data_IF_602859128330
#
_entry.id   IF_602859128330
#
_cell.length_a   1.000
_cell.length_b   1.000
_cell.length_c   1.000
_cell.angle_alpha   90.00
_cell.angle_beta   90.00
_cell.angle_gamma   90.00
#
_symmetry.space_group_name_H-M   'P 1'
#
loop_
_entity.id
_entity.type
_entity.pdbx_description
1 polymer ?
#
# COMPACT_ATOMS: atom_id res chain seq x y z
N UNK A 1 -32.57 28.03 17.62
CA UNK A 1 -32.11 26.99 18.73
C UNK A 1 -32.65 26.15 19.42
N UNK A 2 -32.46 24.66 19.38
CA UNK A 2 -32.78 23.81 20.17
C UNK A 2 -31.78 22.74 19.32
N UNK A 3 -30.14 22.16 19.59
CA UNK A 3 -30.13 21.34 19.00
C UNK A 3 -30.29 19.71 20.04
N UNK A 4 -31.18 19.14 19.47
CA UNK A 4 -31.29 17.56 20.38
C UNK A 4 -29.49 16.90 20.76
N UNK A 5 -29.80 16.63 22.21
CA UNK A 5 -28.77 16.25 22.73
C UNK A 5 -28.41 14.70 22.27
N UNK A 6 -27.10 14.27 21.51
CA UNK A 6 -27.20 12.45 21.65
C UNK A 6 -26.72 12.29 22.99
N UNK A 7 -27.31 11.30 23.40
CA UNK A 7 -27.48 10.26 24.55
C UNK A 7 -26.21 9.51 24.55
N UNK A 8 -25.04 9.84 25.28
CA UNK A 8 -23.92 9.21 25.66
C UNK A 8 -24.44 8.04 26.67
N UNK A 9 -23.94 7.00 25.67
CA UNK A 9 -24.06 5.45 26.82
C UNK A 9 -22.80 4.90 27.27
N UNK A 10 -22.59 4.86 28.52
CA UNK A 10 -21.32 4.36 28.83
C UNK A 10 -20.68 3.35 29.01
N UNK A 11 -19.29 3.42 28.21
CA UNK A 11 -18.08 2.06 28.02
C UNK A 11 -17.96 1.91 29.08
N UNK A 12 -18.13 0.82 29.16
CA UNK A 12 -17.87 -0.11 31.15
C UNK A 12 -16.18 -0.85 30.43
N UNK A 13 -15.19 -0.20 31.28
CA UNK A 13 -14.07 -0.77 31.36
C UNK A 13 -13.02 -1.08 30.68
N UNK A 14 -12.22 -0.33 30.87
CA UNK A 14 -10.74 -0.16 30.37
C UNK A 14 -10.20 -1.72 31.33
N UNK A 15 -9.34 -2.49 30.72
CA UNK A 15 -7.93 -2.80 31.32
C UNK A 15 -7.22 -2.35 30.69
N UNK A 16 -5.57 -1.95 31.53
CA UNK A 16 -4.54 -1.69 31.30
C UNK A 16 -3.95 -2.64 30.64
N UNK A 17 -3.13 -2.98 29.12
CA UNK A 17 -2.16 -3.74 28.22
C UNK A 17 -0.95 -3.25 28.58
N UNK A 18 -0.27 -4.09 29.64
CA UNK A 18 1.21 -4.20 29.45
C UNK A 18 1.86 -4.90 28.61
N UNK A 19 2.66 -4.27 27.72
CA UNK A 19 3.96 -4.58 27.31
C UNK A 19 3.52 -5.56 25.70
N UNK A 20 3.36 -5.49 24.72
CA UNK A 20 3.61 -6.05 23.32
C UNK A 20 2.65 -6.22 22.33
N UNK A 21 1.69 -5.94 21.30
CA UNK A 21 1.34 -6.12 20.45
C UNK A 21 1.93 -6.83 19.43
N UNK A 22 1.44 -8.41 19.60
CA UNK A 22 2.25 -9.44 18.31
C UNK A 22 0.50 -9.06 16.96
N UNK A 23 0.62 -9.03 15.98
CA UNK A 23 -0.49 -9.21 15.17
C UNK A 23 -0.35 -10.86 14.67
N UNK A 24 -0.44 -11.60 15.01
CA UNK A 24 -0.25 -13.06 14.94
C UNK A 24 -1.99 -13.50 15.09
N UNK A 25 -2.27 -14.06 13.89
CA UNK A 25 -3.80 -14.49 13.65
C UNK A 25 -4.19 -15.78 15.20
N UNK A 26 -5.51 -15.48 15.26
CA UNK A 26 -6.72 -16.48 16.59
C UNK A 26 -6.38 -17.72 15.42
N UNK A 27 -5.82 -18.80 16.11
CA UNK A 27 -5.98 -20.32 15.62
C UNK A 27 -6.45 -20.79 17.48
N UNK A 28 -7.58 -21.00 17.21
CA UNK A 28 -8.42 -21.93 18.57
C UNK A 28 -8.07 -23.29 17.92
N UNK A 29 -7.12 -24.62 18.58
CA UNK A 29 -7.29 -25.75 18.38
C UNK A 29 -8.24 -25.92 18.27
N UNK A 30 -9.43 -26.09 19.16
CA UNK A 30 -10.48 -27.06 19.95
C UNK A 30 -11.67 -27.23 19.35
N UNK A 31 -11.71 -26.75 18.00
CA UNK A 31 -13.12 -26.91 17.37
C UNK A 31 -13.46 -28.63 16.73
N UNK A 32 -12.48 -29.12 16.29
CA UNK A 32 -12.29 -30.36 16.09
C UNK A 32 -13.30 -31.52 16.44
N UNK A 33 -14.39 -31.73 16.51
CA UNK A 33 -15.34 -32.80 16.48
C UNK A 33 -16.75 -32.61 16.49
N UNK A 34 -17.23 -33.23 15.83
CA UNK A 34 -18.86 -33.45 15.22
C UNK A 34 -19.42 -33.36 14.22
N UNK A 35 -19.97 -34.25 13.25
CA UNK A 35 -21.02 -34.44 12.25
C UNK A 35 -20.01 -34.80 10.93
N UNK A 36 -20.01 -36.00 11.11
CA UNK A 36 -19.87 -37.01 9.52
C UNK A 36 -21.67 -36.45 9.16
N UNK A 37 -21.53 -36.48 7.82
CA UNK A 37 -22.21 -36.84 6.62
C UNK A 37 -23.48 -35.72 6.71
N UNK A 38 -23.67 -35.28 5.45
CA UNK A 38 -24.51 -34.77 4.31
C UNK A 38 -23.55 -34.37 2.85
N UNK A 39 -23.92 -35.26 2.60
CA UNK A 39 -23.50 -34.73 0.94
C UNK A 39 -23.92 -33.46 0.43
N UNK A 40 -23.14 -32.60 -0.11
CA UNK A 40 -22.89 -31.11 -0.87
C UNK A 40 -22.03 -30.98 -2.04
N UNK A 41 -22.62 -30.66 -3.25
CA UNK A 41 -21.90 -30.36 -4.12
C UNK A 41 -20.73 -29.54 -4.04
N UNK A 42 -19.25 -30.43 -5.24
CA UNK A 42 -18.16 -29.53 -4.94
C UNK A 42 -18.47 -28.22 -5.78
N UNK A 43 -18.46 -27.48 -5.16
CA UNK A 43 -18.19 -25.88 -5.56
C UNK A 43 -16.49 -25.75 -5.63
N UNK A 44 -15.99 -25.22 -6.53
CA UNK A 44 -14.72 -25.16 -6.72
C UNK A 44 -14.33 -24.19 -5.33
N UNK A 45 -13.30 -24.52 -4.61
CA UNK A 45 -12.92 -23.38 -3.80
C UNK A 45 -12.32 -21.95 -4.39
N UNK A 46 -13.14 -20.88 -4.01
CA UNK A 46 -12.29 -19.83 -4.36
C UNK A 46 -10.89 -19.96 -3.96
N UNK A 47 -10.19 -19.80 -4.89
CA UNK A 47 -9.01 -19.54 -4.82
C UNK A 47 -8.68 -17.88 -4.40
N UNK A 48 -8.79 -18.00 -2.86
CA UNK A 48 -8.66 -16.40 -2.47
C UNK A 48 -6.86 -16.47 -2.40
N UNK A 49 -6.37 -15.75 -3.57
CA UNK A 49 -5.14 -15.89 -3.40
C UNK A 49 -4.07 -15.21 -2.10
N UNK A 50 -3.90 -16.28 -1.09
CA UNK A 50 -2.62 -15.72 -0.33
C UNK A 50 -1.73 -15.28 -1.22
N UNK A 51 -1.68 -13.87 -0.93
CA UNK A 51 -0.58 -13.26 -1.81
C UNK A 51 0.81 -14.03 -0.89
N UNK A 52 1.55 -14.59 -2.08
CA UNK A 52 3.25 -14.91 -1.56
C UNK A 52 4.06 -12.92 -1.28
N UNK A 53 4.32 -13.55 0.21
CA UNK A 53 5.26 -12.67 0.79
C UNK A 53 6.39 -12.44 -0.63
N UNK A 54 6.92 -11.21 -1.19
CA UNK A 54 8.43 -11.39 -1.46
C UNK A 54 9.31 -11.09 -0.83
N UNK A 55 9.94 -11.56 -0.14
CA UNK A 55 11.13 -11.12 0.15
C UNK A 55 12.48 -10.80 -0.48
N UNK A 56 13.49 -10.40 0.05
CA UNK A 56 14.86 -10.16 -0.96
C UNK A 56 16.01 -11.31 -0.02
N UNK A 57 16.43 -11.43 -1.21
CA UNK A 57 17.83 -12.44 -1.11
C UNK A 57 19.06 -11.54 -0.50
N UNK A 58 19.04 -10.71 -1.53
CA UNK A 58 20.39 -9.47 -1.26
C UNK A 58 19.81 -8.40 -1.35
N UNK A 59 20.50 -7.01 -1.27
CA UNK A 59 20.13 -5.95 -1.53
C UNK A 59 21.23 -5.18 -2.52
N UNK A 60 20.74 -4.37 -3.79
CA UNK A 60 21.44 -3.57 -4.57
C UNK A 60 21.51 -2.00 -4.21
N UNK A 61 21.06 -1.78 -3.45
CA UNK A 61 20.53 0.12 -2.50
C UNK A 61 19.76 -0.70 -1.32
N UNK A 62 19.74 0.68 -0.75
CA UNK A 62 18.98 0.77 -0.04
C UNK A 62 18.93 2.20 0.76
N UNK A 63 17.64 2.81 0.90
CA UNK A 63 17.35 4.34 0.89
C UNK A 63 16.88 4.07 2.99
N UNK A 64 16.98 5.80 3.07
CA UNK A 64 16.48 5.71 4.68
C UNK A 64 16.02 7.14 4.90
N UNK A 65 14.86 7.42 5.62
CA UNK A 65 13.98 8.22 5.55
C UNK A 65 13.21 8.05 7.46
N UNK A 66 13.19 9.12 7.81
CA UNK A 66 12.40 9.33 9.30
C UNK A 66 11.29 10.46 9.20
N UNK A 67 10.29 10.54 9.70
CA UNK A 67 8.77 10.79 10.11
C UNK A 67 9.21 11.39 11.54
N UNK A 68 8.88 12.88 12.15
CA UNK A 68 8.98 13.37 13.25
C UNK A 68 7.71 13.83 13.08
N UNK A 69 7.77 14.85 14.85
CA UNK A 69 6.31 15.36 14.73
C UNK A 69 5.05 15.05 14.70
N UNK A 70 4.24 15.87 14.56
CA UNK A 70 2.46 15.42 14.28
C UNK A 70 2.13 14.36 13.49
N UNK A 71 2.71 13.77 13.27
CA UNK A 71 2.08 12.27 12.21
C UNK A 71 1.81 12.98 10.71
N UNK A 72 0.92 12.93 10.10
CA UNK A 72 0.62 13.46 8.75
C UNK A 72 0.54 14.68 8.46
N UNK A 73 1.02 15.28 9.65
CA UNK A 73 1.53 17.37 9.82
C UNK A 73 2.59 17.52 10.27
N UNK A 74 3.78 16.31 10.58
CA UNK A 74 5.07 16.45 10.74
C UNK A 74 5.93 17.06 9.49
N UNK A 75 7.29 16.22 10.07
CA UNK A 75 8.28 16.16 9.06
C UNK A 75 8.62 15.11 8.65
N UNK A 76 8.78 14.96 7.45
CA UNK A 76 9.91 13.58 6.79
C UNK A 76 11.33 14.06 6.03
N UNK A 77 11.99 13.45 6.14
CA UNK A 77 13.43 13.56 6.01
C UNK A 77 14.11 12.18 5.57
N UNK A 78 14.32 12.53 3.99
CA UNK A 78 15.58 11.35 3.93
C UNK A 78 16.86 11.63 4.34
N UNK A 79 17.76 10.68 3.66
CA UNK A 79 19.00 10.43 3.95
C UNK A 79 20.11 9.95 3.08
N UNK A 80 21.15 10.22 2.84
CA UNK A 80 22.36 9.92 1.39
C UNK A 80 22.83 11.32 0.68
N UNK A 81 22.80 10.79 -0.49
CA UNK A 81 23.79 11.38 -1.54
C UNK A 81 22.75 12.77 -1.95
N UNK A 82 21.83 12.49 -1.96
CA UNK A 82 20.90 13.99 -2.22
C UNK A 82 19.43 13.96 -1.10
N UNK A 83 19.98 14.48 0.23
CA UNK A 83 18.64 14.15 1.36
C UNK A 83 17.21 15.46 0.50
N UNK A 84 16.38 14.84 0.76
CA UNK A 84 14.90 15.55 1.11
C UNK A 84 14.46 16.20 2.45
N UNK A 85 13.97 16.87 2.51
CA UNK A 85 13.18 17.45 3.54
C UNK A 85 11.78 17.88 3.82
N UNK A 86 10.67 17.13 4.13
CA UNK A 86 9.02 17.76 3.39
C UNK A 86 8.62 17.91 4.40
N UNK A 87 7.82 19.35 4.53
CA UNK A 87 6.69 19.44 5.55
C UNK A 87 5.35 18.63 5.12
N UNK A 88 4.89 17.89 6.29
CA UNK A 88 3.34 17.17 6.30
C UNK A 88 2.17 17.59 5.95
N UNK A 89 1.34 17.89 5.21
CA UNK A 89 0.37 18.55 6.14
C UNK A 89 -1.08 17.55 5.25
N UNK A 90 -2.43 17.48 5.63
CA UNK A 90 -3.48 16.92 5.15
C UNK A 90 -4.19 17.98 4.08
N UNK A 91 -4.39 17.18 2.90
CA UNK A 91 -4.95 17.82 2.17
C UNK A 91 -6.63 18.87 2.40
N UNK A 92 -6.53 20.06 2.05
CA UNK A 92 -7.78 20.67 2.33
C UNK A 92 -9.65 19.73 2.00
N UNK A 93 -8.85 18.93 1.23
CA UNK A 93 -10.55 18.09 0.84
C UNK A 93 -10.57 17.22 1.87
N UNK A 94 -9.65 16.64 2.39
CA UNK A 94 -9.88 15.93 4.04
C UNK A 94 -10.14 16.45 5.24
N UNK A 95 -10.36 18.15 5.11
CA UNK A 95 -10.47 19.17 6.62
C UNK A 95 -8.59 19.22 7.05
N UNK A 96 -7.62 19.52 6.16
CA UNK A 96 -6.67 19.70 6.75
C UNK A 96 -6.01 20.45 5.93
N UNK A 97 -5.45 21.83 6.26
CA UNK A 97 -4.20 22.79 6.11
C UNK A 97 -4.05 23.09 4.56
N UNK A 98 -3.79 21.84 4.17
CA UNK A 98 -3.00 21.27 2.78
C UNK A 98 -1.87 22.32 2.27
N UNK A 99 -0.81 22.64 3.55
CA UNK A 99 0.44 23.70 3.54
C UNK A 99 1.68 23.04 3.28
N UNK A 100 1.69 21.52 2.25
CA UNK A 100 2.73 20.43 2.87
C UNK A 100 2.11 19.22 1.94
N UNK A 101 3.10 18.25 1.65
CA UNK A 101 3.10 17.30 1.05
C UNK A 101 2.46 15.93 2.17
N UNK A 102 1.74 14.88 1.11
CA UNK A 102 1.22 14.01 1.72
C UNK A 102 1.78 12.55 1.38
N UNK A 103 1.45 11.60 2.02
CA UNK A 103 1.84 10.47 1.55
C UNK A 103 1.45 9.77 0.33
N UNK A 104 0.45 10.12 0.13
CA UNK A 104 -0.38 9.56 -1.12
C UNK A 104 0.37 10.42 -2.56
N UNK A 105 0.54 11.49 -2.36
CA UNK A 105 1.41 12.63 -3.13
C UNK A 105 3.02 11.79 -3.67
N UNK A 106 3.41 11.43 -2.23
CA UNK A 106 4.86 10.68 -2.29
C UNK A 106 5.09 9.43 -3.09
N UNK A 107 3.52 8.73 -3.00
CA UNK A 107 4.30 7.58 -3.49
C UNK A 107 3.05 7.43 -4.94
N UNK A 108 2.78 8.22 -4.91
CA UNK A 108 2.10 8.94 -6.54
C UNK A 108 3.84 9.24 -7.21
N UNK A 109 4.12 9.86 -7.00
CA UNK A 109 5.46 10.10 -7.35
C UNK A 109 6.74 9.20 -7.63
N UNK A 110 6.47 8.36 -6.49
CA UNK A 110 7.71 7.01 -6.36
C UNK A 110 7.04 6.07 -7.64
N UNK A 111 5.82 5.66 -7.73
CA UNK A 111 5.26 4.70 -8.26
C UNK A 111 5.03 4.94 -9.99
N UNK A 112 5.22 6.32 -10.21
CA UNK A 112 5.09 6.97 -11.55
C UNK A 112 6.13 6.83 -12.17
N UNK A 113 7.33 7.31 -11.35
CA UNK A 113 8.61 7.27 -11.74
C UNK A 113 9.21 5.68 -12.09
N UNK A 114 8.86 4.62 -10.88
CA UNK A 114 9.26 2.97 -11.01
C UNK A 114 8.88 2.45 -12.48
N UNK A 115 7.80 3.01 -12.69
CA UNK A 115 6.81 2.22 -13.46
C UNK A 115 7.57 2.93 -14.80
N UNK A 116 7.56 3.88 -15.05
CA UNK A 116 8.40 4.56 -16.34
C UNK A 116 9.65 4.15 -16.66
N UNK A 117 10.68 3.84 -15.51
CA UNK A 117 11.74 2.90 -15.38
C UNK A 117 11.90 1.70 -16.11
N UNK A 118 10.70 0.98 -15.27
CA UNK A 118 10.14 -0.48 -15.99
C UNK A 118 9.84 -0.33 -17.04
N UNK A 119 9.41 0.34 -17.66
CA UNK A 119 8.72 0.30 -19.03
C UNK A 119 9.84 0.69 -20.09
N UNK A 120 10.91 1.94 -19.46
CA UNK A 120 12.05 1.95 -20.80
C UNK A 120 12.73 0.68 -20.74
N UNK A 121 12.95 -0.20 -19.49
CA UNK A 121 13.41 -1.79 -19.57
C UNK A 121 13.21 -2.49 -20.27
N UNK A 122 11.98 -3.08 -20.09
CA UNK A 122 11.20 -3.67 -21.14
C UNK A 122 10.95 -3.44 -22.38
N UNK A 123 10.59 -1.97 -23.31
CA UNK A 123 11.43 -1.50 -24.39
C UNK A 123 12.45 -1.84 -25.13
N UNK A 124 13.49 -1.65 -23.90
CA UNK A 124 15.18 -2.00 -24.26
C UNK A 124 15.12 -3.56 -24.51
N UNK A 125 14.60 -4.20 -23.37
CA UNK A 125 14.78 -5.74 -23.87
C UNK A 125 13.86 -6.54 -24.81
N UNK A 126 12.92 -5.93 -25.05
CA UNK A 126 12.25 -6.06 -26.10
C UNK A 126 12.82 -5.41 -27.92
N UNK A 127 13.83 -5.24 -27.47
CA UNK A 127 14.85 -4.09 -29.01
C UNK A 127 13.91 -2.89 -29.92
N UNK A 128 13.38 -2.06 -28.25
CA UNK A 128 11.98 -1.07 -29.65
C UNK A 128 11.97 0.17 -28.24
N UNK A 129 13.35 0.01 -27.93
CA UNK A 129 13.77 1.94 -27.20
C UNK A 129 13.06 3.12 -27.22
N UNK A 130 12.55 3.30 -28.47
CA UNK A 130 12.11 4.55 -29.02
C UNK A 130 10.80 4.49 -28.78
N UNK A 131 10.15 3.29 -28.29
CA UNK A 131 8.56 3.27 -27.98
C UNK A 131 8.09 3.53 -26.53
N UNK A 132 9.63 3.78 -25.86
CA UNK A 132 9.41 4.41 -24.66
C UNK A 132 10.39 5.47 -24.35
N UNK A 133 10.90 5.83 -24.95
CA UNK A 133 12.01 7.01 -25.08
C UNK A 133 10.78 8.66 -24.32
N UNK A 134 10.20 8.57 -25.28
CA UNK A 134 9.38 9.78 -24.84
C UNK A 134 7.90 9.64 -23.90
N UNK A 135 8.20 8.55 -22.83
CA UNK A 135 6.70 7.88 -22.44
C UNK A 135 6.75 8.67 -21.21
N UNK A 136 5.20 8.62 -20.55
CA UNK A 136 4.93 9.33 -19.76
C UNK A 136 4.20 8.40 -18.63
N UNK A 137 4.52 8.65 -17.38
CA UNK A 137 3.45 7.96 -16.72
C UNK A 137 2.80 8.65 -15.87
N UNK A 138 1.07 8.47 -15.25
CA UNK A 138 0.68 9.16 -14.62
C UNK A 138 -0.05 8.24 -13.39
N UNK A 139 0.45 8.76 -12.02
CA UNK A 139 -0.12 7.37 -11.49
C UNK A 139 -1.24 8.63 -10.39
N UNK A 140 -2.09 8.46 -10.30
CA UNK A 140 -3.21 8.43 -9.16
C UNK A 140 -3.46 7.54 -8.27
N UNK A 141 -3.41 7.95 -6.75
CA UNK A 141 -3.56 7.34 -5.60
C UNK A 141 -4.40 7.44 -4.69
N UNK A 142 -5.75 6.72 -4.33
CA UNK A 142 -6.52 6.81 -3.86
C UNK A 142 -6.78 6.58 -2.55
N UNK A 143 -6.56 6.99 -1.21
CA UNK A 143 -7.05 6.45 -0.07
C UNK A 143 -9.09 6.42 0.35
N UNK A 144 -8.88 5.43 0.92
CA UNK A 144 -10.23 5.38 0.99
C UNK A 144 -10.25 3.87 1.98
N UNK A 145 -12.06 3.81 2.41
CA UNK A 145 -12.14 2.58 3.16
C UNK A 145 -11.79 1.42 2.22
N UNK A 146 -11.61 0.45 2.97
CA UNK A 146 -11.58 -1.09 1.94
C UNK A 146 -13.52 -1.37 1.44
N UNK A 147 -13.54 -2.36 0.11
CA UNK A 147 -14.19 -2.83 0.46
C UNK A 147 -15.29 -3.65 1.00
N UNK A 148 -14.04 -4.31 1.49
CA UNK A 148 -14.52 -5.36 2.21
C UNK A 148 -14.94 -4.76 4.15
N UNK A 149 -16.04 -5.23 4.23
CA UNK A 149 -16.36 -4.89 5.70
C UNK A 149 -15.97 -5.31 6.73
N UNK A 150 -15.21 -6.37 6.79
CA UNK A 150 -14.51 -6.73 7.75
C UNK A 150 -13.30 -6.17 8.09
N UNK A 151 -12.33 -5.29 7.18
CA UNK A 151 -11.50 -4.83 7.51
C UNK A 151 -11.39 -3.22 7.58
N UNK A 152 -11.48 -2.94 9.31
CA UNK A 152 -11.29 -1.81 9.51
C UNK A 152 -10.15 -0.73 8.88
N UNK A 153 -10.38 0.71 8.45
CA UNK A 153 -8.90 1.04 8.61
C UNK A 153 -8.89 2.09 6.81
N UNK A 154 -7.65 2.24 6.57
CA UNK A 154 -7.72 2.69 5.19
C UNK A 154 -6.70 2.23 4.58
N UNK A 155 -7.20 1.42 3.25
CA UNK A 155 -6.59 1.14 2.14
C UNK A 155 -6.32 2.33 0.84
N UNK A 156 -5.16 1.44 0.26
CA UNK A 156 -5.09 2.32 -1.09
C UNK A 156 -4.95 1.51 -2.21
N UNK A 157 -5.50 2.26 -3.28
CA UNK A 157 -6.21 2.02 -4.79
C UNK A 157 -5.60 2.71 -5.65
N UNK A 158 -4.25 2.55 -6.69
CA UNK A 158 -3.72 3.15 -7.52
C UNK A 158 -3.95 2.76 -9.10
N UNK A 159 -4.55 4.15 -9.75
CA UNK A 159 -4.51 3.73 -11.32
C UNK A 159 -3.14 4.33 -11.86
N UNK A 160 -2.75 3.95 -12.94
CA UNK A 160 -1.35 3.86 -13.88
C UNK A 160 -1.77 4.42 -15.30
N UNK A 161 -1.77 5.84 -15.52
CA UNK A 161 -2.06 6.50 -17.07
C UNK A 161 -0.84 6.11 -17.73
N UNK A 162 -0.52 5.62 -18.90
CA UNK A 162 0.84 5.37 -19.83
C UNK A 162 0.75 6.30 -20.85
N UNK A 163 1.30 6.95 -21.31
CA UNK A 163 1.33 8.25 -22.74
C UNK A 163 2.66 7.77 -23.61
N UNK A 164 2.77 7.62 -24.83
CA UNK A 164 3.72 7.48 -25.43
C UNK A 164 4.43 6.24 -25.72
N UNK A 165 3.50 5.41 -25.53
CA UNK A 165 3.75 3.90 -25.46
C UNK A 165 2.42 2.93 -25.69
N UNK A 166 2.27 2.77 -27.31
CA UNK A 166 1.02 1.64 -27.86
C UNK A 166 1.38 0.63 -27.91
N UNK A 167 2.23 -0.13 -27.07
CA UNK A 167 2.61 -1.48 -27.15
C UNK A 167 2.64 -2.26 -25.95
N UNK A 168 1.09 -2.49 -25.99
CA UNK A 168 0.44 -3.29 -24.62
C UNK A 168 1.48 -4.30 -23.67
N UNK A 169 2.02 -5.15 -24.68
CA UNK A 169 2.64 -6.07 -24.49
C UNK A 169 4.45 -5.40 -23.68
N UNK A 170 4.59 -4.13 -24.04
CA UNK A 170 5.42 -3.59 -23.17
C UNK A 170 5.13 -3.65 -22.07
N UNK A 171 3.90 -2.55 -21.82
CA UNK A 171 3.22 -1.96 -21.03
C UNK A 171 3.34 -3.20 -19.66
N UNK A 172 2.22 -4.10 -20.38
CA UNK A 172 2.07 -5.41 -19.24
C UNK A 172 3.69 -5.93 -19.07
N UNK A 173 4.71 -6.27 -19.23
CA UNK A 173 5.71 -6.61 -18.87
C UNK A 173 6.52 -5.52 -17.93
N UNK A 174 6.57 -3.88 -18.02
CA UNK A 174 6.83 -3.24 -17.02
C UNK A 174 5.59 -3.59 -16.03
N UNK A 175 4.37 -3.57 -15.79
CA UNK A 175 4.02 -4.30 -15.02
C UNK A 175 4.50 -5.29 -13.87
N UNK A 176 4.51 -6.30 -14.55
CA UNK A 176 5.22 -7.92 -13.71
C UNK A 176 6.85 -7.25 -13.51
N UNK A 177 7.56 -6.07 -14.14
CA UNK A 177 9.03 -5.93 -14.06
C UNK A 177 9.19 -5.04 -12.32
N UNK A 178 8.30 -4.07 -12.30
CA UNK A 178 8.19 -2.51 -11.85
C UNK A 178 8.30 -3.21 -9.97
N UNK A 179 9.14 -2.92 -9.62
CA UNK A 179 9.57 -3.20 -8.06
C UNK A 179 8.29 -3.06 -7.26
N UNK A 180 7.11 -1.40 -7.53
CA UNK A 180 5.98 -1.24 -6.27
C UNK A 180 4.79 -2.10 -6.92
N UNK A 181 4.83 -2.54 -8.17
CA UNK A 181 3.69 -2.99 -9.18
C UNK A 181 4.12 -4.74 -7.91
N UNK A 182 4.98 -5.16 -8.32
CA UNK A 182 5.28 -6.57 -7.36
C UNK A 182 4.95 -6.27 -5.90
N UNK A 183 5.14 -5.33 -5.29
CA UNK A 183 5.30 -5.14 -3.71
C UNK A 183 3.68 -5.49 -3.53
N UNK A 184 3.25 -4.53 -4.46
CA UNK A 184 0.99 -4.61 -4.57
C UNK A 184 0.73 -5.58 -4.62
N UNK A 185 1.44 -6.85 -5.98
CA UNK A 185 0.59 -7.77 -5.69
C UNK A 185 1.02 -9.18 -5.37
N UNK A 186 2.41 -9.04 -4.95
CA UNK A 186 3.09 -10.25 -4.19
C UNK A 186 2.70 -10.00 -2.57
N UNK A 187 3.30 -8.58 -2.19
CA UNK A 187 3.31 -8.17 -0.43
C UNK A 187 4.35 -8.30 -0.99
N UNK A 188 5.05 -7.45 0.17
CA UNK A 188 6.35 -7.23 0.93
C UNK A 188 6.83 -6.88 2.10
N UNK A 189 7.67 -7.75 2.68
CA UNK A 189 7.89 -8.07 3.84
C UNK A 189 8.58 -6.81 4.73
N UNK A 190 7.58 -6.49 5.20
CA UNK A 190 7.57 -5.64 6.56
C UNK A 190 8.05 -5.92 7.69
N UNK A 191 9.05 -5.58 8.59
CA UNK A 191 9.69 -5.54 10.07
C UNK A 191 9.42 -4.06 10.41
N UNK A 192 8.52 -4.61 11.69
CA UNK A 192 9.04 -3.47 13.36
C UNK A 192 9.64 -3.29 14.11
N UNK A 193 10.45 -2.79 14.13
CA UNK A 193 10.99 -3.20 16.00
C UNK A 193 10.81 -1.88 16.76
N UNK A 194 10.59 -2.21 18.05
CA UNK A 194 10.98 -1.09 18.55
C UNK A 194 12.55 -0.98 19.02
N UNK A 195 12.95 0.42 19.08
CA UNK A 195 14.47 1.36 19.51
C UNK A 195 14.67 1.01 20.98
#
# INVERSE_FOLDING_TARGET
MHPTAAVLRPLSHRVLTGGGVRYARNLDPSSRRILAGVGLRKGKPNHMQTRGILSLKDHVYFSKAEASGAGRNGIVKSFGDAPLELKMSMPKTTGGKGDGQNPEQLFAMGYSSCFLGALQLAAARANKKELAENAKVTAKVFLGHPEDPDLDGFGLRVELDVEGCSDDAIIAQAHEFCPYSRALKHGAEVTVTKA
#
